data_IF_462452810630
#
_entry.id   IF_462452810630
#
_cell.length_a   1.000
_cell.length_b   1.000
_cell.length_c   1.000
_cell.angle_alpha   90.00
_cell.angle_beta   90.00
_cell.angle_gamma   90.00
#
_symmetry.space_group_name_H-M   'P 1'
#
loop_
_entity.id
_entity.type
_entity.pdbx_description
1 polymer ?
#
# COMPACT_ATOMS: atom_id res chain seq x y z
N UNK A 1 -29.43 31.24 -5.02
CA UNK A 1 -29.27 32.50 -4.83
C UNK A 1 -28.10 32.62 -6.37
N UNK A 2 -28.53 33.27 -6.66
CA UNK A 2 -27.51 33.84 -7.92
C UNK A 2 -25.70 33.72 -7.54
N UNK A 3 -24.98 33.07 -7.70
CA UNK A 3 -22.96 33.03 -7.39
C UNK A 3 -23.02 34.22 -7.71
N UNK A 4 -23.56 35.85 -7.46
CA UNK A 4 -23.14 36.99 -8.02
C UNK A 4 -21.80 37.74 -7.44
N UNK A 5 -21.48 37.12 -6.51
CA UNK A 5 -20.15 37.54 -6.08
C UNK A 5 -18.97 36.44 -6.82
N UNK A 6 -19.36 35.40 -7.08
CA UNK A 6 -18.25 34.56 -8.05
C UNK A 6 -18.51 35.24 -9.42
N UNK A 7 -18.56 35.93 -10.15
CA UNK A 7 -19.50 36.10 -11.21
C UNK A 7 -18.46 36.21 -12.17
N UNK A 8 -17.32 37.33 -11.44
CA UNK A 8 -15.86 37.26 -12.03
C UNK A 8 -15.14 36.04 -12.69
N UNK A 9 -14.99 35.29 -11.59
CA UNK A 9 -14.10 33.96 -11.79
C UNK A 9 -14.90 32.83 -12.19
N UNK A 10 -16.34 32.64 -12.00
CA UNK A 10 -16.91 31.90 -13.15
C UNK A 10 -17.14 32.55 -14.67
N UNK A 11 -16.89 33.97 -14.53
CA UNK A 11 -16.09 34.39 -16.44
C UNK A 11 -15.24 34.07 -16.86
N UNK A 12 -14.16 33.78 -15.98
CA UNK A 12 -12.51 33.93 -16.72
C UNK A 12 -12.48 32.34 -16.44
N UNK A 13 -13.33 31.10 -15.97
CA UNK A 13 -12.96 29.79 -15.72
C UNK A 13 -13.83 29.52 -17.14
N UNK A 14 -15.54 30.31 -17.30
CA UNK A 14 -15.88 29.91 -18.91
C UNK A 14 -14.88 30.24 -20.03
N UNK A 15 -14.21 31.50 -20.07
CA UNK A 15 -13.74 31.95 -21.33
C UNK A 15 -12.39 31.66 -21.41
N UNK A 16 -11.84 30.98 -20.60
CA UNK A 16 -10.71 30.08 -20.56
C UNK A 16 -10.71 28.48 -21.22
N UNK A 17 -11.57 27.76 -20.44
CA UNK A 17 -12.59 26.65 -20.92
C UNK A 17 -12.35 27.03 -22.22
N UNK A 18 -13.32 27.80 -22.64
CA UNK A 18 -14.10 27.62 -24.25
C UNK A 18 -12.55 27.92 -25.19
N UNK A 19 -11.60 28.66 -24.71
CA UNK A 19 -10.02 29.25 -25.62
C UNK A 19 -9.24 27.76 -26.19
N UNK A 20 -9.67 27.02 -25.09
CA UNK A 20 -8.77 25.63 -25.14
C UNK A 20 -9.19 24.48 -26.02
N UNK A 21 -10.48 24.61 -25.80
CA UNK A 21 -11.66 23.41 -26.24
C UNK A 21 -11.07 22.77 -28.29
N UNK A 22 -10.94 23.86 -28.56
CA UNK A 22 -10.23 23.68 -30.27
C UNK A 22 -9.19 22.83 -30.29
N UNK A 23 -7.85 22.90 -29.53
CA UNK A 23 -6.63 22.53 -29.60
C UNK A 23 -6.42 21.38 -28.27
N UNK A 24 -7.91 21.23 -27.32
CA UNK A 24 -7.84 20.38 -26.63
C UNK A 24 -7.57 18.35 -26.72
N UNK A 25 -7.14 18.04 -26.37
CA UNK A 25 -7.26 16.17 -26.47
C UNK A 25 -8.01 15.87 -26.13
N UNK A 26 -8.44 14.07 -26.27
CA UNK A 26 -9.80 13.73 -25.54
C UNK A 26 -9.91 13.64 -23.99
N UNK A 27 -8.86 13.49 -23.70
CA UNK A 27 -8.63 14.03 -22.22
C UNK A 27 -8.65 15.43 -21.04
N UNK A 28 -8.18 16.48 -22.19
CA UNK A 28 -7.97 17.52 -21.51
C UNK A 28 -9.61 18.61 -21.89
N UNK A 29 -9.99 17.68 -23.25
CA UNK A 29 -11.34 17.71 -23.33
C UNK A 29 -12.82 17.60 -22.18
N UNK A 30 -12.13 16.56 -21.70
CA UNK A 30 -13.15 16.13 -20.51
C UNK A 30 -13.01 16.52 -19.32
N UNK A 31 -11.26 17.56 -18.99
CA UNK A 31 -11.17 17.92 -17.83
C UNK A 31 -12.14 19.27 -17.93
N UNK A 32 -11.88 20.12 -19.00
CA UNK A 32 -12.43 21.48 -19.22
C UNK A 32 -13.75 21.28 -19.18
N UNK A 33 -14.77 20.11 -19.73
CA UNK A 33 -16.22 20.08 -19.63
C UNK A 33 -16.22 19.71 -18.25
N UNK A 34 -15.57 19.38 -17.03
CA UNK A 34 -15.91 18.99 -16.15
C UNK A 34 -15.51 20.63 -15.22
N UNK A 35 -14.87 21.17 -15.20
CA UNK A 35 -14.33 22.32 -15.07
C UNK A 35 -16.17 23.18 -15.17
N UNK A 36 -16.23 23.31 -16.64
CA UNK A 36 -17.77 23.87 -17.24
C UNK A 36 -19.09 24.21 -16.13
N UNK A 37 -19.08 22.33 -16.52
CA UNK A 37 -19.98 21.76 -15.20
C UNK A 37 -19.82 22.32 -13.80
N UNK A 38 -18.45 22.17 -13.45
CA UNK A 38 -18.75 22.89 -11.55
C UNK A 38 -19.10 24.17 -11.29
N UNK A 39 -18.97 24.95 -12.46
CA UNK A 39 -19.28 26.90 -12.52
C UNK A 39 -20.72 26.46 -13.20
N UNK A 40 -21.17 25.69 -13.06
CA UNK A 40 -22.81 25.38 -13.52
C UNK A 40 -22.97 26.26 -14.93
N UNK A 41 -22.36 25.98 -16.03
CA UNK A 41 -21.68 26.74 -17.52
C UNK A 41 -22.17 25.41 -18.73
N UNK A 42 -22.99 24.29 -18.38
CA UNK A 42 -23.49 23.33 -19.27
C UNK A 42 -24.12 23.99 -20.84
N UNK A 43 -25.08 25.18 -19.94
CA UNK A 43 -25.55 25.41 -21.17
C UNK A 43 -25.55 26.92 -21.83
N UNK A 44 -24.05 26.91 -21.60
CA UNK A 44 -23.43 28.20 -22.88
C UNK A 44 -22.83 27.19 -24.07
N UNK A 45 -23.83 27.60 -25.11
CA UNK A 45 -24.04 27.61 -26.75
C UNK A 45 -22.74 27.87 -27.25
N UNK A 46 -21.91 28.99 -26.58
CA UNK A 46 -20.57 28.81 -27.47
C UNK A 46 -19.62 27.40 -27.25
N UNK A 47 -19.45 26.94 -25.84
CA UNK A 47 -18.69 26.06 -24.98
C UNK A 47 -19.78 24.93 -25.72
N UNK A 48 -20.94 25.07 -25.97
CA UNK A 48 -21.38 23.73 -26.42
C UNK A 48 -21.06 23.40 -27.71
N UNK A 49 -21.13 24.19 -28.55
CA UNK A 49 -20.84 24.02 -30.24
C UNK A 49 -18.79 24.17 -30.41
N UNK A 50 -18.21 24.32 -29.74
CA UNK A 50 -17.38 24.13 -29.39
C UNK A 50 -16.50 22.74 -29.39
N UNK A 51 -17.17 22.20 -28.18
CA UNK A 51 -17.16 20.95 -27.72
C UNK A 51 -17.58 19.53 -28.66
N UNK A 52 -18.92 20.27 -29.49
CA UNK A 52 -19.42 19.30 -30.17
C UNK A 52 -18.39 19.11 -31.52
N UNK A 53 -17.87 20.26 -32.24
CA UNK A 53 -16.98 20.69 -32.95
C UNK A 53 -15.68 19.56 -32.63
N UNK A 54 -15.03 19.39 -31.48
CA UNK A 54 -13.72 18.89 -31.19
C UNK A 54 -14.15 17.73 -31.17
N UNK A 55 -15.31 16.80 -30.36
CA UNK A 55 -15.61 15.77 -30.42
C UNK A 55 -15.57 15.35 -31.34
N UNK A 56 -16.21 15.81 -32.87
CA UNK A 56 -16.41 15.46 -34.01
C UNK A 56 -14.98 15.37 -34.99
N UNK A 57 -14.32 15.87 -34.28
CA UNK A 57 -12.65 16.09 -35.13
C UNK A 57 -11.67 14.94 -34.49
N UNK A 58 -12.09 14.65 -33.33
CA UNK A 58 -11.04 13.52 -32.61
C UNK A 58 -12.04 12.14 -32.72
N UNK A 59 -12.94 11.70 -32.93
CA UNK A 59 -13.83 10.89 -32.49
C UNK A 59 -13.74 9.73 -33.54
N UNK A 60 -13.78 9.71 -35.05
CA UNK A 60 -12.91 8.88 -35.46
C UNK A 60 -12.08 7.99 -35.77
N UNK A 61 -10.72 9.04 -35.33
CA UNK A 61 -9.69 8.05 -34.99
C UNK A 61 -9.08 8.21 -33.47
N UNK A 62 -9.80 7.78 -32.51
CA UNK A 62 -9.38 7.99 -31.32
C UNK A 62 -9.63 6.69 -31.26
N UNK A 63 -8.82 5.74 -29.98
CA UNK A 63 -8.91 4.74 -29.45
C UNK A 63 -10.05 4.53 -28.51
N UNK A 64 -10.24 3.74 -28.23
CA UNK A 64 -11.41 3.28 -27.29
C UNK A 64 -11.58 3.70 -25.90
N UNK A 65 -10.26 3.89 -25.05
CA UNK A 65 -9.97 4.74 -24.15
C UNK A 65 -10.19 6.59 -24.17
N UNK A 66 -9.88 7.18 -25.41
CA UNK A 66 -9.83 8.33 -25.72
C UNK A 66 -11.92 8.85 -26.29
N UNK A 67 -12.05 7.53 -27.05
CA UNK A 67 -13.82 8.03 -26.89
C UNK A 67 -14.60 7.85 -25.47
N UNK A 68 -14.25 7.17 -24.75
CA UNK A 68 -15.02 6.86 -23.21
C UNK A 68 -14.76 8.64 -22.85
N UNK A 69 -13.29 9.02 -22.95
CA UNK A 69 -13.36 10.32 -22.46
C UNK A 69 -14.00 11.06 -23.24
N UNK A 70 -13.80 10.86 -24.25
CA UNK A 70 -14.93 12.08 -25.20
C UNK A 70 -16.25 11.35 -25.40
N UNK A 71 -16.90 11.04 -24.42
CA UNK A 71 -17.76 10.71 -24.45
C UNK A 71 -18.05 11.19 -23.06
N UNK A 72 -17.69 10.98 -21.79
CA UNK A 72 -17.92 11.79 -21.12
C UNK A 72 -17.99 13.46 -21.06
N UNK A 73 -17.08 13.98 -21.74
CA UNK A 73 -17.02 14.91 -22.14
C UNK A 73 -18.60 15.70 -22.61
N UNK A 74 -19.56 14.61 -23.99
CA UNK A 74 -20.28 15.20 -24.19
C UNK A 74 -21.56 15.05 -22.88
N UNK A 75 -21.58 13.70 -21.90
CA UNK A 75 -21.66 13.63 -20.71
C UNK A 75 -22.19 15.00 -19.85
N UNK A 76 -20.88 15.76 -19.55
CA UNK A 76 -20.36 16.90 -19.07
C UNK A 76 -21.47 18.20 -19.14
N UNK A 77 -21.80 17.84 -20.85
CA UNK A 77 -22.30 19.29 -21.31
C UNK A 77 -23.84 18.95 -20.69
N UNK A 78 -24.24 17.95 -21.49
CA UNK A 78 -25.72 17.33 -21.19
C UNK A 78 -26.21 17.43 -19.98
N UNK A 79 -25.66 17.10 -18.95
CA UNK A 79 -26.21 17.53 -17.33
C UNK A 79 -26.66 18.94 -16.80
N UNK A 80 -28.07 19.25 -16.78
CA UNK A 80 -28.67 20.69 -16.10
C UNK A 80 -29.41 20.26 -14.79
N UNK A 81 -28.79 19.23 -14.40
CA UNK A 81 -29.30 19.08 -12.47
C UNK A 81 -27.57 19.08 -12.10
N UNK A 82 -27.15 20.24 -11.45
CA UNK A 82 -26.40 20.15 -10.32
C UNK A 82 -26.82 19.11 -9.27
N UNK A 83 -25.89 18.25 -8.48
CA UNK A 83 -26.27 18.12 -7.40
C UNK A 83 -25.14 18.26 -6.72
N UNK A 84 -25.21 18.48 -5.22
CA UNK A 84 -23.58 19.03 -4.45
C UNK A 84 -23.15 17.33 -3.92
N UNK A 85 -22.03 17.58 -4.20
CA UNK A 85 -21.51 16.09 -4.13
C UNK A 85 -20.08 15.95 -3.87
N UNK A 86 -18.98 15.23 -3.42
CA UNK A 86 -17.69 14.82 -3.75
C UNK A 86 -17.64 13.38 -4.70
N UNK A 87 -17.17 13.84 -5.58
CA UNK A 87 -16.49 12.86 -7.05
C UNK A 87 -16.67 11.40 -6.60
N UNK A 88 -16.97 10.37 -6.25
CA UNK A 88 -16.36 9.81 -5.52
C UNK A 88 -16.14 8.99 -7.38
N UNK A 89 -15.01 7.58 -7.70
CA UNK A 89 -14.76 7.27 -8.61
C UNK A 89 -15.64 6.04 -9.67
N UNK A 90 -15.20 6.55 -11.15
CA UNK A 90 -16.25 6.50 -11.94
C UNK A 90 -16.83 4.47 -11.71
N UNK A 91 -17.55 3.74 -12.17
CA UNK A 91 -18.21 2.84 -12.06
C UNK A 91 -17.74 2.43 -13.36
N UNK A 92 -16.02 1.52 -13.44
CA UNK A 92 -15.85 0.64 -14.81
C UNK A 92 -16.32 -0.37 -15.23
N UNK A 93 -17.46 -1.19 -14.46
CA UNK A 93 -17.71 -2.15 -14.49
C UNK A 93 -16.99 -3.17 -14.13
N UNK A 94 -15.99 -3.00 -13.18
CA UNK A 94 -14.83 -4.14 -12.58
C UNK A 94 -15.75 -4.71 -11.70
N UNK A 95 -15.93 -6.37 -11.14
CA UNK A 95 -16.55 -6.61 -10.50
C UNK A 95 -15.82 -6.58 -9.36
N UNK A 96 -14.45 -5.60 -8.67
CA UNK A 96 -13.38 -5.77 -7.50
C UNK A 96 -13.37 -4.64 -7.03
N UNK A 97 -14.75 -3.89 -7.47
CA UNK A 97 -14.68 -2.37 -6.72
C UNK A 97 -15.83 -2.93 -5.57
N UNK A 98 -15.81 -1.92 -4.60
CA UNK A 98 -16.62 -2.15 -2.92
C UNK A 98 -18.14 -1.49 -2.59
N UNK A 99 -17.91 -0.27 -3.87
CA UNK A 99 -19.35 0.48 -3.91
C UNK A 99 -19.87 0.63 -5.00
N UNK A 100 -21.28 0.36 -5.65
CA UNK A 100 -22.06 0.37 -6.37
C UNK A 100 -22.32 1.89 -6.75
N UNK A 101 -22.00 2.75 -7.95
CA UNK A 101 -22.45 3.49 -8.59
C UNK A 101 -23.59 2.98 -9.72
N UNK A 102 -24.52 3.42 -10.14
CA UNK A 102 -25.20 3.73 -11.55
C UNK A 102 -24.68 4.62 -12.68
N UNK A 103 -23.35 5.32 -12.45
CA UNK A 103 -22.92 6.13 -13.35
C UNK A 103 -23.46 7.90 -13.39
N UNK A 104 -24.67 7.12 -13.19
CA UNK A 104 -25.45 8.42 -13.66
C UNK A 104 -26.44 9.18 -12.49
N UNK A 105 -26.53 8.62 -11.16
CA UNK A 105 -27.33 9.41 -10.00
C UNK A 105 -26.17 10.52 -9.67
N UNK A 106 -26.59 11.57 -9.99
CA UNK A 106 -26.20 12.92 -9.28
C UNK A 106 -27.20 13.23 -7.95
N UNK A 107 -27.98 12.51 -7.51
CA UNK A 107 -28.56 12.42 -6.31
C UNK A 107 -28.06 11.82 -5.55
N UNK A 108 -27.54 12.31 -4.44
CA UNK A 108 -26.91 11.04 -2.88
C UNK A 108 -27.32 11.69 -2.21
N UNK A 109 -27.60 10.95 -1.15
CA UNK A 109 -27.95 11.09 0.44
C UNK A 109 -26.83 10.01 0.88
N UNK A 110 -26.47 10.19 1.68
CA UNK A 110 -25.43 9.84 2.93
C UNK A 110 -25.21 8.35 2.44
N UNK A 111 -24.32 7.59 1.98
CA UNK A 111 -23.49 6.38 1.82
C UNK A 111 -24.39 5.27 2.42
N UNK A 112 -25.42 4.68 1.98
CA UNK A 112 -26.18 3.78 2.37
C UNK A 112 -25.32 2.42 2.48
N UNK A 113 -25.41 1.37 3.26
CA UNK A 113 -24.87 -0.18 3.21
C UNK A 113 -25.49 -0.65 2.58
N UNK A 114 -27.01 -0.81 1.79
CA UNK A 114 -27.06 -0.98 0.33
C UNK A 114 -26.60 -0.77 -0.35
N UNK A 115 -25.38 0.05 -0.43
CA UNK A 115 -24.61 0.32 -1.66
C UNK A 115 -23.25 -0.22 -1.71
N UNK A 116 -22.64 -1.17 -0.83
CA UNK A 116 -21.90 -1.55 -0.65
C UNK A 116 -21.76 -3.19 -1.13
N UNK A 117 -21.22 -3.41 -2.37
CA UNK A 117 -20.83 -4.86 -3.17
C UNK A 117 -20.57 -5.87 -1.72
N UNK A 118 -21.14 -7.32 -1.60
CA UNK A 118 -20.76 -8.12 -0.59
C UNK A 118 -20.60 -7.62 0.77
N UNK A 119 -21.43 -7.22 1.37
CA UNK A 119 -21.84 -6.35 2.50
C UNK A 119 -22.46 -7.59 3.40
N UNK A 120 -21.80 -8.86 4.22
CA UNK A 120 -22.42 -9.62 4.87
C UNK A 120 -23.02 -9.04 6.46
N UNK A 121 -24.36 -9.31 6.80
CA UNK A 121 -24.72 -8.81 7.69
C UNK A 121 -25.40 -7.31 7.68
N UNK A 122 -25.27 -7.05 9.34
CA UNK A 122 -25.52 -5.18 9.32
C UNK A 122 -24.72 -4.77 10.40
N UNK A 123 -23.99 -4.05 9.64
CA UNK A 123 -22.58 -3.46 10.73
C UNK A 123 -23.12 -2.50 11.84
N UNK A 124 -22.38 -2.60 13.14
CA UNK A 124 -22.52 -2.44 14.41
C UNK A 124 -21.80 -0.79 14.33
N UNK A 125 -22.34 0.07 15.01
CA UNK A 125 -21.70 1.57 14.96
C UNK A 125 -20.37 1.43 16.05
N UNK A 126 -19.24 1.35 15.24
CA UNK A 126 -17.81 1.68 15.75
C UNK A 126 -17.09 0.71 15.40
N UNK A 127 -17.94 -0.69 14.66
CA UNK A 127 -16.85 -1.63 13.58
C UNK A 127 -16.33 -1.12 12.48
N UNK A 128 -15.43 -1.87 12.19
CA UNK A 128 -14.44 -1.81 10.87
C UNK A 128 -15.51 -2.96 9.90
N UNK A 129 -15.22 -2.43 8.46
CA UNK A 129 -15.54 -4.17 7.67
C UNK A 129 -14.19 -4.38 7.36
N UNK A 130 -13.95 -5.38 7.78
CA UNK A 130 -12.80 -6.63 7.03
C UNK A 130 -13.45 -7.30 5.94
N UNK A 131 -12.55 -7.68 5.12
CA UNK A 131 -12.93 -8.19 4.41
C UNK A 131 -12.62 -9.74 4.39
N UNK A 132 -13.27 -10.90 4.82
CA UNK A 132 -13.43 -12.12 4.99
C UNK A 132 -13.08 -13.18 3.59
N UNK A 133 -12.13 -14.09 3.53
CA UNK A 133 -11.72 -14.46 2.40
C UNK A 133 -13.23 -15.79 2.24
N UNK A 134 -13.12 -16.06 3.37
CA UNK A 134 -14.45 -17.45 3.74
C UNK A 134 -15.30 -17.14 2.78
N UNK A 135 -16.46 -16.37 3.45
CA UNK A 135 -17.28 -15.58 3.26
C UNK A 135 -17.10 -14.70 1.89
N UNK A 136 -16.60 -14.65 1.09
CA UNK A 136 -16.30 -13.44 -0.05
C UNK A 136 -16.70 -12.16 0.19
N UNK A 137 -17.00 -11.91 1.70
CA UNK A 137 -17.93 -10.44 1.77
C UNK A 137 -16.97 -9.85 3.02
N UNK A 138 -17.23 -8.26 3.31
CA UNK A 138 -17.11 -7.41 4.09
C UNK A 138 -17.95 -8.00 5.24
N UNK A 139 -17.11 -8.03 6.53
CA UNK A 139 -17.90 -8.19 7.59
C UNK A 139 -17.58 -7.14 8.72
N UNK A 140 -18.48 -6.88 9.54
CA UNK A 140 -18.80 -5.86 10.76
C UNK A 140 -17.57 -6.43 11.94
N UNK A 141 -16.34 -6.11 12.09
CA UNK A 141 -15.32 -6.28 12.53
C UNK A 141 -14.65 -5.14 13.74
N UNK A 142 -15.00 -5.55 15.29
CA UNK A 142 -15.25 -4.48 16.19
C UNK A 142 -13.34 -4.22 15.83
N UNK A 143 -12.79 -2.78 16.07
CA UNK A 143 -11.59 -2.22 15.71
C UNK A 143 -10.38 -2.83 16.76
N UNK A 144 -10.63 -3.88 18.06
CA UNK A 144 -10.05 -4.38 18.66
C UNK A 144 -9.90 -5.67 18.14
N UNK A 145 -10.65 -6.00 17.38
CA UNK A 145 -10.46 -7.73 16.77
C UNK A 145 -9.77 -7.22 15.43
N UNK A 146 -9.97 -5.95 14.71
CA UNK A 146 -8.96 -5.68 13.62
C UNK A 146 -7.58 -5.20 13.68
N UNK A 147 -6.92 -5.72 14.98
CA UNK A 147 -5.72 -5.07 15.32
C UNK A 147 -5.07 -3.93 15.01
N UNK A 148 -6.10 -2.61 15.15
CA UNK A 148 -5.46 -1.05 14.75
C UNK A 148 -5.57 -1.01 15.80
N UNK A 149 -3.89 -0.50 16.28
CA UNK A 149 -3.91 0.19 17.51
C UNK A 149 -3.77 1.69 17.21
N UNK A 150 -4.09 2.68 18.38
CA UNK A 150 -3.58 3.65 17.82
C UNK A 150 -3.42 4.04 19.19
N UNK A 151 -2.38 5.30 19.15
CA UNK A 151 -1.19 6.52 19.75
C UNK A 151 -1.29 7.86 19.53
N UNK A 152 -1.10 8.10 21.09
CA UNK A 152 -1.37 9.78 20.56
C UNK A 152 0.06 10.33 20.05
N UNK A 153 1.46 10.09 19.94
CA UNK A 153 2.06 10.22 19.19
C UNK A 153 3.65 9.12 19.13
N UNK A 154 4.87 9.15 18.69
CA UNK A 154 5.95 8.50 18.17
C UNK A 154 6.29 7.70 19.16
N UNK A 155 6.58 8.40 20.51
CA UNK A 155 6.93 8.33 21.69
C UNK A 155 6.25 6.68 22.32
N UNK A 156 5.17 6.80 22.20
CA UNK A 156 3.83 5.76 22.66
C UNK A 156 4.12 4.49 21.31
N UNK A 157 4.86 4.29 20.71
CA UNK A 157 4.41 3.86 19.68
C UNK A 157 5.11 1.90 20.11
N UNK A 158 4.15 1.35 20.02
CA UNK A 158 4.62 -0.59 20.72
C UNK A 158 5.66 -0.68 20.36
N UNK A 159 6.41 -1.58 21.18
CA UNK A 159 7.89 -2.32 20.56
C UNK A 159 7.66 -3.71 20.41
N UNK A 160 6.65 -4.14 20.35
CA UNK A 160 6.14 -5.20 19.39
C UNK A 160 5.41 -5.36 18.28
N UNK A 161 4.90 -6.09 17.52
CA UNK A 161 3.56 -5.81 16.89
C UNK A 161 3.70 -7.23 15.71
N UNK A 162 2.41 -7.53 15.22
CA UNK A 162 1.63 -8.79 14.56
C UNK A 162 1.73 -8.32 13.31
N UNK A 163 2.09 -9.47 12.50
CA UNK A 163 1.74 -9.49 10.87
C UNK A 163 0.63 -8.89 10.40
N UNK A 164 0.46 -8.19 9.68
CA UNK A 164 -0.83 -7.12 9.07
C UNK A 164 -1.20 -6.09 10.04
N UNK A 165 -0.90 -5.88 11.18
CA UNK A 165 -0.85 -4.96 11.69
C UNK A 165 -0.98 -3.29 11.70
N UNK A 166 -2.27 -2.69 11.28
CA UNK A 166 -1.66 -1.05 11.39
C UNK A 166 -1.85 -0.31 12.81
N UNK A 167 -0.75 0.57 12.62
CA UNK A 167 -0.86 1.17 14.20
C UNK A 167 -0.97 2.72 13.43
N UNK A 168 -1.96 3.55 14.05
CA UNK A 168 -2.08 4.84 13.97
C UNK A 168 -1.50 5.91 15.43
N UNK A 169 -0.40 6.93 14.50
CA UNK A 169 0.04 7.85 15.18
C UNK A 169 -0.27 8.97 14.73
N UNK A 170 -0.76 9.74 15.63
CA UNK A 170 -1.37 11.62 15.36
C UNK A 170 -1.57 11.48 14.27
N UNK A 171 -1.31 11.86 13.14
CA UNK A 171 -1.68 12.53 11.87
C UNK A 171 -0.65 11.98 10.86
N UNK A 172 0.30 10.63 11.15
CA UNK A 172 1.03 10.11 10.44
C UNK A 172 0.62 8.97 10.40
N UNK A 173 0.45 7.93 9.31
CA UNK A 173 0.20 6.75 8.88
C UNK A 173 1.66 6.03 8.68
N UNK A 174 1.26 4.76 9.43
CA UNK A 174 2.25 4.09 9.18
C UNK A 174 2.20 2.57 9.32
N UNK A 175 2.45 1.75 8.39
CA UNK A 175 2.39 0.26 7.86
C UNK A 175 3.25 -0.12 8.71
N UNK A 176 2.83 -1.27 9.97
CA UNK A 176 4.00 -2.11 10.57
C UNK A 176 3.49 -3.31 10.14
N UNK A 177 4.76 -4.35 8.95
CA UNK A 177 5.02 -5.07 8.93
C UNK A 177 5.77 -5.98 9.80
N UNK A 178 5.07 -7.28 10.73
CA UNK A 178 6.16 -8.18 11.55
C UNK A 178 6.15 -9.17 10.88
N UNK A 179 7.36 -9.77 10.20
CA UNK A 179 6.97 -11.16 9.98
C UNK A 179 7.72 -12.61 10.78
N UNK A 180 7.33 -13.43 10.44
CA UNK A 180 7.89 -14.90 10.95
C UNK A 180 8.21 -15.45 9.94
N UNK A 181 9.41 -15.53 9.35
CA UNK A 181 9.85 -15.97 8.68
C UNK A 181 10.75 -17.51 9.08
N UNK A 182 10.25 -18.61 8.72
CA UNK A 182 11.62 -20.37 9.09
C UNK A 182 12.04 -20.37 7.28
N UNK A 183 13.19 -20.60 7.83
CA UNK A 183 14.55 -21.36 6.97
C UNK A 183 14.95 -22.04 7.14
N UNK A 184 14.65 -23.64 6.56
CA UNK A 184 15.59 -24.65 6.43
C UNK A 184 17.44 -24.22 6.56
N UNK A 185 18.26 -24.74 6.97
CA UNK A 185 19.61 -24.73 6.87
C UNK A 185 20.25 -25.82 6.76
N UNK A 186 20.74 -26.23 5.65
CA UNK A 186 22.17 -27.11 5.75
C UNK A 186 23.36 -26.76 5.45
N UNK A 187 24.49 -27.46 5.53
CA UNK A 187 25.27 -27.58 4.80
C UNK A 187 26.00 -28.46 4.20
N UNK A 188 27.02 -27.84 2.89
CA UNK A 188 28.12 -28.61 2.40
C UNK A 188 29.08 -27.60 2.01
N UNK A 189 30.17 -28.65 1.49
CA UNK A 189 31.70 -27.68 0.78
C UNK A 189 32.02 -26.54 0.87
N UNK A 190 31.97 -26.44 2.69
CA UNK A 190 32.05 -25.26 3.31
C UNK A 190 30.97 -24.07 3.69
N UNK A 191 29.92 -24.24 3.01
CA UNK A 191 28.78 -22.85 3.11
C UNK A 191 27.26 -23.37 3.64
N UNK A 192 26.84 -22.38 4.12
CA UNK A 192 25.55 -22.93 4.26
C UNK A 192 24.76 -22.75 3.64
N UNK A 193 23.19 -23.77 3.49
CA UNK A 193 22.28 -23.52 2.34
C UNK A 193 21.33 -23.32 2.28
N UNK A 194 20.68 -22.63 1.48
CA UNK A 194 19.18 -22.27 2.23
C UNK A 194 18.10 -22.16 0.83
N UNK A 195 17.41 -22.16 1.14
CA UNK A 195 16.61 -22.67 -0.28
C UNK A 195 17.41 -22.69 -1.81
N UNK A 196 17.88 -24.18 -1.35
CA UNK A 196 18.69 -24.50 -2.44
C UNK A 196 19.87 -23.29 -2.90
N UNK A 197 20.29 -22.18 -2.01
CA UNK A 197 21.24 -21.49 -2.35
C UNK A 197 22.69 -21.13 -1.56
N UNK A 198 23.90 -21.00 -1.75
CA UNK A 198 24.78 -21.06 -0.65
C UNK A 198 25.04 -19.20 -0.30
N UNK A 199 25.33 -19.42 1.02
CA UNK A 199 25.36 -18.08 1.82
C UNK A 199 24.81 -16.94 1.34
N UNK A 200 23.18 -17.17 1.33
CA UNK A 200 22.55 -16.35 0.72
C UNK A 200 22.32 -14.68 1.82
N UNK A 201 22.02 -13.52 1.12
CA UNK A 201 22.40 -12.37 1.50
C UNK A 201 20.38 -12.34 2.02
N UNK A 202 20.76 -12.09 3.40
CA UNK A 202 19.26 -12.04 4.12
C UNK A 202 18.80 -10.49 4.14
N UNK A 203 17.51 -10.40 4.64
CA UNK A 203 16.79 -9.14 4.91
C UNK A 203 16.28 -9.51 5.56
N UNK A 204 16.37 -8.62 7.04
CA UNK A 204 15.63 -8.77 8.20
C UNK A 204 14.66 -7.47 8.23
N UNK A 205 13.48 -7.69 9.19
CA UNK A 205 13.13 -6.27 9.79
C UNK A 205 13.00 -5.97 11.15
N UNK A 206 13.28 -5.25 11.91
CA UNK A 206 13.22 -4.78 13.82
C UNK A 206 12.09 -5.49 13.73
N UNK A 207 11.62 -5.90 15.05
CA UNK A 207 10.50 -6.80 15.51
C UNK A 207 10.01 -7.94 14.79
N UNK A 208 10.49 -7.95 13.60
CA UNK A 208 10.59 -9.90 13.11
C UNK A 208 11.20 -10.77 13.61
N UNK A 209 11.04 -11.66 13.95
CA UNK A 209 11.17 -13.02 13.99
C UNK A 209 11.97 -14.19 12.96
N UNK A 210 12.82 -14.22 12.61
CA UNK A 210 13.19 -15.10 12.04
C UNK A 210 13.74 -16.14 12.54
N UNK A 211 13.76 -17.60 12.22
CA UNK A 211 14.07 -19.00 12.57
C UNK A 211 14.67 -19.81 11.30
N UNK A 212 15.76 -20.52 12.18
CA UNK A 212 16.93 -20.87 11.66
C UNK A 212 16.56 -22.70 11.71
N UNK A 213 15.56 -23.68 10.66
CA UNK A 213 15.89 -24.96 11.22
C UNK A 213 16.87 -25.49 10.66
N UNK A 214 18.13 -26.24 11.79
CA UNK A 214 19.06 -26.77 11.70
C UNK A 214 19.16 -28.29 11.43
N UNK A 215 19.20 -28.81 10.00
CA UNK A 215 19.01 -30.45 9.97
C UNK A 215 19.43 -31.17 10.80
N UNK A 216 20.52 -30.92 11.56
CA UNK A 216 21.07 -31.90 12.56
C UNK A 216 22.10 -33.40 11.88
N UNK A 217 22.34 -33.06 10.66
CA UNK A 217 23.16 -33.96 9.73
C UNK A 217 24.16 -33.33 8.78
N UNK A 218 23.81 -32.48 8.46
CA UNK A 218 24.90 -31.83 7.77
C UNK A 218 25.35 -30.71 8.91
N UNK A 219 24.58 -30.05 9.16
CA UNK A 219 25.20 -28.90 9.88
C UNK A 219 25.43 -29.53 11.83
N UNK A 220 25.95 -30.62 11.79
CA UNK A 220 26.91 -30.58 12.66
C UNK A 220 28.29 -30.74 12.30
N UNK A 221 29.21 -30.15 13.43
CA UNK A 221 30.70 -29.14 12.83
C UNK A 221 30.35 -27.94 12.00
N UNK A 222 28.75 -27.50 12.29
CA UNK A 222 28.77 -26.34 11.73
C UNK A 222 27.91 -25.44 12.59
N UNK A 223 28.18 -24.57 13.78
CA UNK A 223 28.08 -23.85 14.69
C UNK A 223 27.27 -22.62 14.21
N UNK A 224 25.52 -22.50 13.97
CA UNK A 224 25.21 -21.32 13.55
C UNK A 224 25.21 -19.97 14.43
N UNK A 225 26.42 -18.81 14.12
CA UNK A 225 25.32 -17.75 15.11
C UNK A 225 25.43 -16.78 14.28
N UNK A 226 24.91 -15.12 14.76
CA UNK A 226 24.64 -13.82 14.13
C UNK A 226 26.24 -13.37 14.87
N UNK A 227 26.34 -12.23 14.19
CA UNK A 227 27.51 -11.04 14.90
C UNK A 227 27.72 -10.08 13.97
N UNK A 228 28.10 -9.12 14.50
CA UNK A 228 28.30 -7.94 14.22
C UNK A 228 29.46 -7.74 13.22
N UNK A 229 30.23 -8.83 13.08
CA UNK A 229 31.64 -8.74 12.41
C UNK A 229 30.89 -9.27 10.69
N UNK A 230 32.30 -8.40 10.06
CA UNK A 230 32.03 -8.89 8.74
C UNK A 230 32.64 -9.92 8.48
N UNK A 231 33.03 -10.72 8.95
CA UNK A 231 34.38 -11.98 9.44
C UNK A 231 35.51 -11.05 9.33
N UNK A 232 35.82 -10.12 9.34
CA UNK A 232 37.55 -9.99 8.92
C UNK A 232 38.21 -10.29 10.73
N UNK A 233 37.67 -10.23 11.39
CA UNK A 233 38.36 -10.70 12.69
C UNK A 233 37.85 -12.16 12.91
N UNK A 234 37.37 -13.19 11.99
CA UNK A 234 37.04 -14.12 11.97
C UNK A 234 38.49 -14.88 12.49
N UNK A 235 38.27 -16.02 13.62
CA UNK A 235 39.30 -17.37 14.23
C UNK A 235 38.12 -18.06 14.58
N UNK A 236 38.49 -19.16 14.24
CA UNK A 236 38.08 -20.72 14.55
C UNK A 236 37.53 -20.52 16.55
N UNK A 237 36.47 -20.80 16.41
CA UNK A 237 36.16 -20.65 18.15
C UNK A 237 35.86 -20.19 18.27
N UNK A 238 36.17 -18.53 18.19
CA UNK A 238 36.28 -17.36 18.82
C UNK A 238 34.86 -16.21 19.35
N UNK A 239 33.85 -16.87 18.10
CA UNK A 239 32.77 -16.31 18.39
C UNK A 239 32.92 -14.75 18.48
N UNK A 240 33.99 -14.03 17.19
CA UNK A 240 34.24 -12.03 17.66
C UNK A 240 32.96 -11.64 17.05
N UNK A 241 32.19 -10.59 17.85
CA UNK A 241 31.36 -9.62 17.62
C UNK A 241 29.77 -10.57 18.07
N UNK A 242 29.72 -11.80 18.30
CA UNK A 242 28.46 -12.45 18.30
C UNK A 242 27.56 -11.84 19.17
N UNK A 243 26.35 -11.74 18.30
CA UNK A 243 25.02 -10.95 18.57
C UNK A 243 24.02 -11.70 19.11
N UNK A 244 23.97 -11.39 20.52
CA UNK A 244 22.62 -12.82 21.10
C UNK A 244 21.50 -11.75 21.76
N UNK A 245 21.36 -10.71 21.36
CA UNK A 245 20.41 -9.84 22.16
C UNK A 245 18.93 -10.35 20.80
N UNK A 246 17.70 -10.67 21.27
CA UNK A 246 16.93 -11.11 20.67
C UNK A 246 16.73 -12.31 20.22
N UNK A 247 18.41 -13.24 20.41
CA UNK A 247 18.62 -14.55 19.87
C UNK A 247 18.45 -15.77 20.81
N UNK A 248 17.94 -17.00 19.94
CA UNK A 248 17.80 -18.32 21.08
C UNK A 248 18.74 -18.95 20.45
N UNK A 249 19.30 -19.96 21.25
CA UNK A 249 19.50 -21.24 20.50
C UNK A 249 21.37 -20.93 19.87
N UNK A 250 21.74 -19.70 20.37
CA UNK A 250 23.12 -19.45 19.57
C UNK A 250 23.86 -20.41 19.04
N UNK A 251 24.76 -20.94 18.32
CA UNK A 251 25.73 -21.67 17.55
C UNK A 251 25.57 -23.37 17.91
N UNK A 252 23.82 -23.26 17.58
CA UNK A 252 23.49 -24.34 17.59
C UNK A 252 23.81 -24.78 16.39
N UNK A 253 23.98 -26.56 16.03
CA UNK A 253 23.95 -27.21 15.36
C UNK A 253 23.38 -28.22 14.63
N UNK A 254 22.11 -28.52 15.20
CA UNK A 254 20.28 -28.81 15.02
C UNK A 254 19.14 -28.50 15.87
N UNK A 255 18.44 -28.18 15.36
CA UNK A 255 17.16 -27.81 15.55
C UNK A 255 17.11 -26.52 15.18
N UNK A 256 16.53 -25.32 16.07
CA UNK A 256 15.92 -23.62 15.70
C UNK A 256 17.19 -23.01 16.13
N UNK A 257 17.17 -22.11 15.68
CA UNK A 257 17.93 -20.94 15.93
C UNK A 257 17.10 -19.80 15.64
N UNK A 258 16.55 -18.81 16.80
CA UNK A 258 16.11 -17.84 16.30
C UNK A 258 16.37 -16.08 16.54
N UNK A 259 16.11 -15.57 15.69
CA UNK A 259 16.56 -13.91 16.15
C UNK A 259 15.17 -12.96 16.04
N UNK A 260 14.45 -12.29 17.47
CA UNK A 260 13.40 -12.31 17.31
C UNK A 260 14.40 -10.51 17.06
N UNK A 261 14.50 -9.42 16.06
CA UNK A 261 15.24 -8.35 15.56
C UNK A 261 14.75 -7.31 16.87
N UNK A 262 15.67 -7.17 17.45
CA UNK A 262 15.61 -5.67 18.52
C UNK A 262 15.42 -4.57 17.84
N UNK A 263 14.26 -3.70 18.16
CA UNK A 263 13.98 -2.67 17.52
C UNK A 263 15.76 -1.20 17.81
N UNK A 264 16.38 -1.71 18.28
CA UNK A 264 17.47 -0.96 18.33
C UNK A 264 18.76 -1.48 17.64
N UNK A 265 18.46 -3.06 17.12
CA UNK A 265 19.33 -3.68 16.39
C UNK A 265 20.13 -3.00 15.28
N UNK A 266 21.60 -2.94 14.80
CA UNK A 266 22.27 -2.28 13.95
C UNK A 266 21.64 -2.63 12.49
N UNK A 267 21.72 -1.56 11.89
CA UNK A 267 21.55 -2.00 10.17
C UNK A 267 22.01 -3.18 9.55
N UNK A 268 23.46 -3.61 10.06
CA UNK A 268 24.16 -4.86 9.31
C UNK A 268 24.21 -5.92 10.86
N UNK A 269 24.18 -7.20 9.95
CA UNK A 269 24.22 -7.98 10.86
C UNK A 269 24.87 -9.13 9.61
N UNK A 270 25.20 -10.74 10.46
CA UNK A 270 26.00 -11.39 9.16
C UNK A 270 25.73 -12.59 10.11
N UNK A 271 25.35 -13.80 9.64
CA UNK A 271 25.44 -15.09 10.15
C UNK A 271 26.86 -15.77 9.62
N UNK A 272 27.18 -16.42 10.25
CA UNK A 272 28.35 -17.23 10.63
C UNK A 272 28.32 -18.23 11.07
N UNK A 273 29.50 -19.38 10.70
CA UNK A 273 30.09 -20.59 10.94
C UNK A 273 31.07 -20.32 12.18
N UNK A 274 31.07 -21.01 13.35
CA UNK A 274 32.23 -21.09 14.46
C UNK A 274 33.05 -22.02 14.07
N UNK A 275 33.10 -22.61 13.03
CA UNK A 275 34.23 -23.36 12.79
C UNK A 275 34.83 -23.22 11.17
N UNK A 276 34.38 -22.29 10.23
CA UNK A 276 34.89 -22.04 8.93
C UNK A 276 34.63 -21.04 8.61
N UNK A 277 35.09 -20.19 7.85
CA UNK A 277 35.73 -18.32 8.10
C UNK A 277 34.32 -18.20 6.39
N UNK A 278 34.50 -19.24 5.32
CA UNK A 278 33.53 -19.02 4.43
C UNK A 278 32.17 -19.04 4.64
N UNK A 279 32.15 -20.12 5.32
CA UNK A 279 30.94 -20.07 5.75
C UNK A 279 29.62 -19.08 6.42
N UNK A 280 29.42 -17.88 5.56
CA UNK A 280 28.57 -16.65 6.35
C UNK A 280 27.74 -16.01 5.09
N UNK A 281 27.11 -14.94 5.61
CA UNK A 281 26.17 -14.25 4.67
C UNK A 281 25.99 -12.77 5.43
N UNK A 282 25.59 -12.40 4.87
CA UNK A 282 25.46 -10.59 4.69
C UNK A 282 23.59 -10.52 5.48
N UNK A 283 23.08 -9.76 6.49
CA UNK A 283 21.61 -9.23 6.55
C UNK A 283 21.65 -8.09 7.00
N UNK A 284 20.96 -7.37 6.30
CA UNK A 284 21.03 -5.80 5.95
C UNK A 284 19.08 -6.14 6.57
N UNK A 285 19.24 -5.31 7.74
CA UNK A 285 18.73 -4.80 9.10
C UNK A 285 17.93 -3.55 7.95
N UNK A 286 16.28 -3.16 8.02
CA UNK A 286 15.51 -2.46 8.23
C UNK A 286 14.36 -2.17 9.25
N UNK A 287 14.13 -0.93 8.95
CA UNK A 287 12.98 -0.47 9.95
C UNK A 287 11.59 -1.56 9.48
N UNK A 288 10.53 -1.86 10.39
CA UNK A 288 9.46 -2.88 10.11
C UNK A 288 8.12 -1.90 9.76
N UNK A 289 8.46 -0.50 9.48
CA UNK A 289 7.62 0.63 8.92
C UNK A 289 8.13 1.33 7.27
N UNK A 290 6.87 1.02 6.37
CA UNK A 290 6.73 2.34 5.63
C UNK A 290 6.21 3.14 6.23
N UNK A 291 6.65 4.29 6.38
CA UNK A 291 6.39 5.92 6.56
C UNK A 291 5.63 6.45 5.48
N UNK A 292 4.36 6.57 5.37
CA UNK A 292 3.54 6.88 4.17
C UNK A 292 3.00 8.55 4.57
N UNK A 293 4.19 9.42 5.03
CA UNK A 293 3.60 10.86 4.19
C UNK A 293 2.51 11.04 3.43
N UNK A 294 1.28 11.45 4.24
CA UNK A 294 0.72 12.26 2.86
C UNK A 294 1.01 13.34 2.07
N UNK A 295 1.65 12.98 1.25
CA UNK A 295 1.65 13.94 -0.08
C UNK A 295 0.45 14.91 0.32
N UNK A 296 1.00 16.09 0.74
CA UNK A 296 0.12 17.35 0.76
C UNK A 296 -0.18 17.85 -0.27
#
# INVERSE_FOLDING_TARGET
MADSNLSTSIAAVLSRGQSLISSATASELADITEALKKIKKTDDATAETAVNARVSSLYSTATIDEKLKLSRAVANMLETKFVDGIQFPDDTGLSDRILKTNGMSTQWAKVSLSDMNALSGTPQAGDILVYDAASTAFVSTAPDSAKIRYYADTANLPTDGEKGEIVLCGSDFKFYCVENVTRGVSAASGVYIMGGENNIPLTFYRGSTYTFTLDGTSTIGHPFYFTTDDGTYYSAGSYFGEYTNGVTNSRAQSGNVSITVPMDAPDYLYYQCGNHSAMRGTISVYSPWLAVSAAN
#
